data_IF_111640305725
#
_entry.id   IF_111640305725
#
_cell.length_a   1.000
_cell.length_b   1.000
_cell.length_c   1.000
_cell.angle_alpha   90.00
_cell.angle_beta   90.00
_cell.angle_gamma   90.00
#
_symmetry.space_group_name_H-M   'P 1'
#
loop_
_entity.id
_entity.type
_entity.pdbx_description
1 polymer ?
#
# COMPACT_ATOMS: atom_id res chain seq x y z
N UNK A 1 -17.82 -40.83 7.79
CA UNK A 1 -17.06 -41.57 7.99
C UNK A 1 -16.88 -42.88 8.34
N UNK A 2 -17.43 -43.39 9.24
CA UNK A 2 -18.07 -44.90 9.48
C UNK A 2 -18.35 -45.68 8.27
N UNK A 3 -19.62 -45.23 7.71
CA UNK A 3 -20.24 -46.02 6.99
C UNK A 3 -19.98 -46.08 5.76
N UNK A 4 -18.96 -45.37 5.09
CA UNK A 4 -18.06 -45.13 4.00
C UNK A 4 -17.19 -46.41 3.67
N UNK A 5 -16.66 -46.96 4.82
CA UNK A 5 -15.56 -48.18 4.83
C UNK A 5 -16.81 -49.48 4.34
N UNK A 6 -18.03 -49.52 4.77
CA UNK A 6 -19.24 -50.80 4.64
C UNK A 6 -19.48 -50.73 3.83
N UNK A 7 -20.29 -49.73 3.05
CA UNK A 7 -20.70 -49.37 1.85
C UNK A 7 -19.58 -50.03 0.48
N UNK A 8 -18.59 -49.70 0.48
CA UNK A 8 -17.73 -49.77 -0.46
C UNK A 8 -17.47 -51.27 -0.78
N UNK A 9 -18.14 -52.20 0.10
CA UNK A 9 -17.64 -53.58 0.40
C UNK A 9 -18.81 -54.11 0.21
N UNK A 10 -19.99 -53.49 -0.58
CA UNK A 10 -21.55 -54.34 -0.97
C UNK A 10 -21.25 -54.71 -2.19
N UNK A 11 -21.44 -55.52 -2.59
CA UNK A 11 -21.63 -56.18 -4.08
C UNK A 11 -22.73 -55.37 -5.09
N UNK A 12 -22.17 -55.32 -5.96
CA UNK A 12 -23.41 -54.42 -6.86
C UNK A 12 -24.42 -55.54 -7.26
N UNK A 13 -25.81 -54.99 -7.39
CA UNK A 13 -26.84 -55.88 -7.48
C UNK A 13 -26.42 -56.45 -8.87
N UNK A 14 -27.10 -57.91 -9.27
CA UNK A 14 -26.84 -58.25 -10.02
C UNK A 14 -28.67 -57.96 -10.80
N UNK A 15 -28.44 -56.86 -11.93
CA UNK A 15 -29.71 -56.20 -12.00
C UNK A 15 -29.50 -56.20 -13.92
N UNK A 16 -30.72 -56.02 -14.72
CA UNK A 16 -30.70 -55.99 -15.92
C UNK A 16 -31.52 -54.40 -16.01
N UNK A 17 -32.24 -53.94 -15.34
CA UNK A 17 -32.89 -52.87 -15.48
C UNK A 17 -33.20 -52.38 -14.20
N UNK A 18 -33.16 -50.86 -14.33
CA UNK A 18 -33.96 -50.04 -12.70
C UNK A 18 -34.41 -49.71 -13.21
N UNK A 19 -35.79 -49.01 -12.96
CA UNK A 19 -36.79 -47.67 -13.51
C UNK A 19 -36.89 -47.19 -12.04
N UNK A 20 -37.59 -46.13 -12.43
CA UNK A 20 -38.13 -45.20 -11.14
C UNK A 20 -37.65 -44.64 -9.88
N UNK A 21 -36.44 -44.62 -10.53
CA UNK A 21 -35.31 -43.50 -9.03
C UNK A 21 -35.28 -42.67 -9.01
N UNK A 22 -36.08 -41.94 -7.66
CA UNK A 22 -35.54 -40.28 -7.80
C UNK A 22 -34.37 -39.84 -8.16
N UNK A 23 -34.11 -38.57 -9.21
CA UNK A 23 -32.71 -38.11 -8.56
C UNK A 23 -32.01 -37.71 -7.57
N UNK A 24 -31.14 -38.45 -7.70
CA UNK A 24 -29.90 -38.98 -6.35
C UNK A 24 -29.06 -37.49 -6.24
N UNK A 25 -28.85 -37.55 -5.30
CA UNK A 25 -27.95 -36.04 -5.25
C UNK A 25 -26.79 -36.73 -4.33
N UNK A 26 -25.39 -36.32 -4.84
CA UNK A 26 -24.46 -37.25 -3.71
C UNK A 26 -23.06 -36.22 -3.43
N UNK A 27 -23.79 -35.58 -2.35
CA UNK A 27 -22.54 -34.59 -1.94
C UNK A 27 -21.18 -35.34 -1.75
N UNK A 28 -20.14 -35.34 -2.39
CA UNK A 28 -18.93 -35.84 -1.98
C UNK A 28 -18.41 -34.44 -0.81
N UNK A 29 -17.71 -34.97 0.10
CA UNK A 29 -17.03 -34.42 0.61
C UNK A 29 -15.31 -34.56 -0.05
N UNK A 30 -15.22 -33.08 -0.22
CA UNK A 30 -13.69 -32.90 -0.90
C UNK A 30 -12.82 -33.32 -0.14
N UNK A 31 -11.55 -34.39 -0.14
CA UNK A 31 -10.49 -34.62 0.58
C UNK A 31 -9.81 -32.70 1.08
N UNK A 32 -9.42 -32.43 1.73
CA UNK A 32 -8.57 -31.60 2.01
C UNK A 32 -7.25 -31.68 0.89
N UNK A 33 -7.28 -30.36 0.10
CA UNK A 33 -5.49 -30.57 -0.84
C UNK A 33 -4.47 -30.51 -0.35
N UNK A 34 -3.73 -31.40 -0.35
CA UNK A 34 -2.30 -31.56 0.45
C UNK A 34 -1.52 -30.44 0.28
N UNK A 35 -2.19 -29.39 -0.54
CA UNK A 35 -1.17 -27.86 -0.81
C UNK A 35 -1.47 -27.32 0.49
N UNK A 36 -0.01 -27.42 0.98
CA UNK A 36 -0.18 -26.60 2.38
C UNK A 36 -0.37 -24.66 2.48
N UNK A 37 -0.59 -24.11 0.92
CA UNK A 37 -0.76 -23.20 0.82
C UNK A 37 -2.20 -23.27 0.88
N UNK A 38 -2.93 -24.42 0.62
CA UNK A 38 -4.97 -24.05 0.44
C UNK A 38 -5.10 -24.34 1.48
N UNK A 39 -6.38 -22.91 1.93
CA UNK A 39 -6.64 -22.85 3.05
C UNK A 39 -8.34 -22.83 2.57
N UNK A 40 -9.11 -23.30 3.70
CA UNK A 40 -10.96 -23.66 3.05
C UNK A 40 -10.94 -22.15 2.55
N UNK A 41 -10.81 -20.76 3.03
CA UNK A 41 -11.16 -19.32 2.75
C UNK A 41 -10.66 -19.33 0.81
N UNK A 42 -9.60 -20.01 0.40
CA UNK A 42 -9.01 -20.26 -0.58
C UNK A 42 -10.20 -20.94 -1.36
N UNK A 43 -10.50 -22.02 -1.18
CA UNK A 43 -10.66 -23.17 -1.71
C UNK A 43 -12.25 -22.94 -1.74
N UNK A 44 -13.02 -22.06 -0.94
CA UNK A 44 -14.41 -21.83 -1.27
C UNK A 44 -14.62 -20.35 -1.79
N UNK A 45 -13.34 -19.93 -2.28
CA UNK A 45 -13.33 -17.73 -2.80
C UNK A 45 -14.15 -17.64 -2.04
N UNK A 46 -14.04 -17.42 -0.04
CA UNK A 46 -14.49 -16.61 0.44
C UNK A 46 -13.52 -15.73 0.39
N UNK A 47 -12.39 -15.88 0.55
CA UNK A 47 -11.15 -15.22 0.57
C UNK A 47 -11.04 -13.91 -0.31
N UNK A 48 -11.39 -14.39 -1.78
CA UNK A 48 -11.63 -13.34 -2.46
C UNK A 48 -13.11 -12.34 -2.21
N UNK A 49 -13.67 -12.78 -1.96
CA UNK A 49 -15.24 -12.04 -1.42
C UNK A 49 -14.30 -11.42 -0.24
N UNK A 50 -13.91 -11.59 0.40
CA UNK A 50 -12.93 -10.69 1.91
C UNK A 50 -12.54 -9.29 1.46
N UNK A 51 -11.56 -10.28 0.49
CA UNK A 51 -10.71 -8.86 0.02
C UNK A 51 -11.46 -7.80 -0.78
N UNK A 52 -12.40 -8.24 -1.72
CA UNK A 52 -13.05 -6.93 -2.04
C UNK A 52 -13.91 -6.49 -1.11
N UNK A 53 -14.45 -7.08 0.23
CA UNK A 53 -14.87 -6.04 1.09
C UNK A 53 -14.16 -5.53 1.84
N UNK A 54 -13.02 -6.28 2.08
CA UNK A 54 -11.79 -4.81 3.00
C UNK A 54 -11.70 -3.67 2.38
N UNK A 55 -11.06 -3.95 0.49
CA UNK A 55 -10.77 -3.31 -0.46
C UNK A 55 -11.79 -1.85 0.26
N UNK A 56 -13.18 -2.14 0.21
CA UNK A 56 -14.16 -1.13 -0.22
C UNK A 56 -14.50 -0.86 1.23
N UNK A 57 -14.88 -1.37 1.97
CA UNK A 57 -15.37 -1.20 3.45
C UNK A 57 -14.80 -1.20 4.53
N UNK A 58 -13.37 -1.73 4.27
CA UNK A 58 -12.50 -1.74 5.27
C UNK A 58 -11.61 -0.35 5.77
N UNK A 59 -11.70 0.19 6.81
CA UNK A 59 -10.53 1.12 6.91
C UNK A 59 -9.11 0.61 7.37
N UNK A 60 -7.85 1.08 6.42
CA UNK A 60 -6.34 0.39 6.87
C UNK A 60 -6.10 0.93 8.19
N UNK A 61 -4.93 0.10 8.57
CA UNK A 61 -4.13 0.41 9.79
C UNK A 61 -2.84 0.36 9.48
N UNK A 62 -1.84 0.82 9.96
CA UNK A 62 -0.50 1.06 10.31
C UNK A 62 -0.38 -0.93 11.16
N UNK A 63 0.65 -1.54 10.50
CA UNK A 63 0.51 -2.97 10.89
C UNK A 63 1.16 -2.65 12.20
N UNK A 64 2.42 -1.47 12.82
CA UNK A 64 3.41 -1.57 13.59
C UNK A 64 2.77 -0.74 14.90
N UNK A 65 1.83 0.54 14.57
CA UNK A 65 1.40 1.46 15.36
C UNK A 65 -0.34 1.42 15.83
N UNK A 66 -1.15 0.20 14.67
CA UNK A 66 -2.04 0.46 14.60
C UNK A 66 -3.30 1.65 14.50
N UNK A 67 -2.14 2.85 14.02
CA UNK A 67 -2.99 3.74 13.76
C UNK A 67 -3.67 3.53 12.53
N UNK A 68 -5.26 4.24 12.04
CA UNK A 68 -5.62 4.83 10.86
C UNK A 68 -4.90 5.14 9.82
N UNK A 69 -4.85 4.23 8.74
CA UNK A 69 -4.27 5.32 7.48
C UNK A 69 -5.53 6.17 6.37
N UNK A 70 -5.34 6.97 6.48
CA UNK A 70 -6.44 7.23 5.44
C UNK A 70 -5.75 8.45 4.27
N UNK A 71 -6.35 8.49 3.25
CA UNK A 71 -5.90 8.95 2.23
C UNK A 71 -6.84 10.13 1.97
N UNK A 72 -6.05 11.10 2.09
CA UNK A 72 -5.78 12.69 2.55
C UNK A 72 -6.64 13.48 1.29
N UNK A 73 -7.62 14.34 1.05
CA UNK A 73 -7.24 15.24 -0.20
C UNK A 73 -6.64 16.40 0.20
N UNK A 74 -6.07 16.99 -0.80
CA UNK A 74 -5.26 17.96 -1.06
C UNK A 74 -6.02 19.06 0.39
N UNK A 75 -6.86 19.31 0.41
CA UNK A 75 -7.95 20.53 1.05
C UNK A 75 -7.40 20.01 2.91
N UNK A 76 -8.02 18.73 3.04
CA UNK A 76 -7.56 18.10 4.10
C UNK A 76 -5.93 18.05 4.70
N UNK A 77 -5.25 18.09 3.67
CA UNK A 77 -3.67 18.01 4.09
C UNK A 77 -3.61 19.45 4.53
N UNK A 78 -4.03 20.63 3.83
CA UNK A 78 -3.75 21.91 3.84
C UNK A 78 -4.34 22.15 5.51
N UNK A 79 -5.86 22.09 5.62
CA UNK A 79 -6.19 22.19 6.79
C UNK A 79 -5.29 21.40 8.21
N UNK A 80 -5.07 20.21 8.27
CA UNK A 80 -4.34 19.35 9.00
C UNK A 80 -2.59 20.32 9.09
N UNK A 81 -2.55 20.56 8.53
CA UNK A 81 -0.67 21.50 8.63
C UNK A 81 -1.35 22.84 9.10
N UNK A 82 -2.19 23.61 8.60
CA UNK A 82 -2.91 24.76 9.42
C UNK A 82 -3.02 24.80 10.76
N UNK A 83 -4.02 23.36 11.09
CA UNK A 83 -3.93 23.10 12.86
C UNK A 83 -3.01 23.54 13.19
N UNK A 84 -1.29 23.35 12.80
CA UNK A 84 -0.21 23.12 13.84
C UNK A 84 -0.39 24.62 14.58
N UNK A 85 -1.05 25.29 14.04
CA UNK A 85 -1.02 26.83 14.95
C UNK A 85 -0.23 27.83 14.17
N UNK A 86 -0.32 29.22 14.20
CA UNK A 86 0.77 30.18 13.98
C UNK A 86 1.76 30.28 14.52
N UNK A 87 3.03 30.76 13.40
CA UNK A 87 4.04 30.44 14.05
C UNK A 87 4.53 29.42 13.75
N UNK A 88 4.41 27.80 13.75
CA UNK A 88 5.11 27.06 13.48
C UNK A 88 5.55 27.16 11.96
N UNK A 89 7.35 26.35 11.90
CA UNK A 89 8.15 26.18 11.07
C UNK A 89 7.65 24.83 10.71
N UNK A 90 7.84 24.95 8.95
CA UNK A 90 7.49 23.46 8.76
C UNK A 90 8.37 23.98 7.07
N UNK A 91 9.16 22.33 6.44
CA UNK A 91 9.44 22.05 5.33
C UNK A 91 8.47 21.01 4.50
N UNK A 92 8.41 21.23 3.45
CA UNK A 92 7.43 20.25 2.74
C UNK A 92 8.71 19.47 1.84
N UNK A 93 8.12 18.11 2.08
CA UNK A 93 9.16 17.14 1.43
C UNK A 93 8.52 16.20 0.23
N UNK A 94 8.63 15.85 -0.77
CA UNK A 94 7.95 14.96 -1.42
C UNK A 94 9.10 13.60 -1.16
N UNK A 95 8.66 12.83 -0.92
CA UNK A 95 9.33 11.20 -0.81
C UNK A 95 9.57 10.54 -2.40
N UNK A 96 10.72 10.48 -2.47
CA UNK A 96 11.12 9.66 -4.19
C UNK A 96 11.40 8.64 -3.78
N UNK A 97 10.42 7.81 -5.02
CA UNK A 97 10.74 6.42 -5.40
C UNK A 97 12.40 5.93 -5.45
N UNK A 98 12.70 4.67 -4.52
CA UNK A 98 13.77 4.19 -5.29
C UNK A 98 13.72 3.81 -6.90
N UNK A 99 14.83 4.53 -7.32
CA UNK A 99 14.81 4.02 -9.00
C UNK A 99 15.10 2.53 -9.28
N UNK A 100 14.48 2.48 -10.21
CA UNK A 100 14.27 0.83 -11.05
C UNK A 100 16.42 0.68 -11.11
N UNK A 101 16.67 -0.82 -10.77
CA UNK A 101 18.39 -0.81 -10.47
C UNK A 101 19.53 0.07 -9.96
N UNK A 102 18.74 0.40 -8.87
CA UNK A 102 19.25 1.90 -8.13
C UNK A 102 20.22 2.74 -8.95
N UNK A 103 19.46 3.63 -9.93
CA UNK A 103 20.62 4.38 -11.02
C UNK A 103 19.93 5.92 -10.39
N UNK A 104 20.24 6.40 -9.37
CA UNK A 104 20.38 7.31 -8.24
C UNK A 104 21.04 8.43 -8.69
N UNK A 105 22.24 8.06 -9.70
CA UNK A 105 23.08 9.48 -10.25
C UNK A 105 21.63 9.57 -11.15
N UNK A 106 21.32 9.18 -12.59
CA UNK A 106 19.93 9.71 -13.18
C UNK A 106 19.02 10.39 -12.22
N UNK A 107 18.50 10.06 -11.13
CA UNK A 107 16.85 10.30 -10.50
C UNK A 107 17.91 11.78 -10.01
N UNK A 108 18.87 11.81 -8.99
CA UNK A 108 19.43 13.16 -8.95
C UNK A 108 19.80 14.08 -9.90
N UNK A 109 20.01 14.05 -10.83
CA UNK A 109 20.30 14.71 -12.31
C UNK A 109 18.94 15.49 -12.87
N UNK A 110 17.93 14.51 -12.78
CA UNK A 110 16.48 14.49 -13.12
C UNK A 110 16.07 15.84 -11.89
N UNK A 111 16.37 15.37 -10.96
CA UNK A 111 16.17 16.55 -9.99
C UNK A 111 16.85 17.92 -9.84
N UNK A 112 17.88 17.80 -10.38
CA UNK A 112 18.83 18.90 -10.57
C UNK A 112 18.05 20.08 -11.83
N UNK A 113 17.80 19.51 -12.48
CA UNK A 113 17.10 19.87 -13.87
C UNK A 113 15.56 20.87 -13.57
N UNK A 114 15.06 19.85 -12.81
CA UNK A 114 13.90 20.52 -12.25
C UNK A 114 13.64 21.57 -11.14
N UNK A 115 15.17 22.12 -10.67
CA UNK A 115 15.45 23.23 -10.46
C UNK A 115 15.32 23.12 -8.47
N UNK A 116 15.30 21.95 -8.34
CA UNK A 116 14.98 21.73 -6.62
C UNK A 116 17.05 21.78 -6.23
N UNK A 117 17.07 22.47 -5.19
CA UNK A 117 17.99 22.78 -4.78
C UNK A 117 18.77 21.54 -3.14
N UNK A 118 17.83 21.56 -2.87
CA UNK A 118 18.19 20.34 -1.29
C UNK A 118 16.91 19.13 -1.45
N UNK A 119 17.53 18.09 -0.98
CA UNK A 119 16.98 17.12 -0.42
C UNK A 119 17.62 16.27 0.86
N UNK A 120 16.52 15.71 1.45
CA UNK A 120 16.92 14.47 2.65
C UNK A 120 17.54 13.57 1.86
N UNK A 121 18.83 12.51 1.96
CA UNK A 121 19.10 11.50 2.12
C UNK A 121 19.11 10.96 3.61
N UNK A 122 18.56 9.80 3.63
CA UNK A 122 18.68 9.43 4.89
C UNK A 122 18.64 9.86 5.86
N UNK A 123 17.84 11.22 6.04
CA UNK A 123 17.49 11.56 7.19
C UNK A 123 18.37 12.98 7.42
N UNK A 124 19.18 12.61 6.47
CA UNK A 124 20.31 14.16 6.30
C UNK A 124 19.95 15.33 5.52
N UNK A 125 20.28 16.52 5.45
CA UNK A 125 19.94 17.85 4.49
C UNK A 125 21.05 17.48 3.55
N UNK A 126 20.97 18.00 2.35
CA UNK A 126 22.29 17.48 1.19
C UNK A 126 21.56 18.88 0.59
N UNK A 127 22.69 19.32 -0.19
CA UNK A 127 22.39 20.22 -1.28
C UNK A 127 22.64 19.69 -2.62
N UNK A 128 22.28 19.73 -3.34
CA UNK A 128 21.91 18.88 -4.69
C UNK A 128 23.13 19.37 -5.39
N UNK A 129 23.81 20.57 -5.40
CA UNK A 129 24.81 20.78 -6.13
C UNK A 129 26.15 19.78 -5.50
N UNK A 130 26.11 19.55 -4.44
CA UNK A 130 27.30 18.38 -3.90
C UNK A 130 27.15 17.27 -5.04
N UNK A 131 28.22 17.03 -5.00
CA UNK A 131 27.93 15.25 -5.11
C UNK A 131 27.99 14.37 -4.45
N UNK A 132 26.68 13.92 -4.89
CA UNK A 132 25.87 12.86 -4.25
C UNK A 132 26.39 11.38 -4.78
N UNK A 133 26.36 10.01 -4.00
CA UNK A 133 26.89 8.83 -4.71
C UNK A 133 26.30 8.25 -3.77
N UNK A 134 24.78 7.56 -3.79
CA UNK A 134 24.33 7.14 -2.98
C UNK A 134 24.70 5.43 -3.20
N UNK A 135 25.04 4.58 -2.37
CA UNK A 135 25.75 3.61 -2.66
C UNK A 135 24.03 2.37 -3.69
N UNK A 136 24.03 1.91 -4.65
CA UNK A 136 23.08 1.15 -5.45
C UNK A 136 22.46 0.02 -4.22
N UNK A 137 23.66 -0.57 -3.99
CA UNK A 137 23.33 -2.10 -3.32
C UNK A 137 22.33 -1.86 -2.00
N UNK A 138 22.58 -0.51 -1.49
CA UNK A 138 22.08 0.05 -0.37
C UNK A 138 20.59 0.58 -0.26
N UNK A 139 19.67 0.09 0.69
CA UNK A 139 18.35 0.77 0.16
C UNK A 139 18.34 2.64 1.22
N UNK A 140 18.18 3.66 0.19
CA UNK A 140 18.28 4.57 0.73
C UNK A 140 16.60 5.20 0.70
N UNK A 141 16.75 6.37 1.43
CA UNK A 141 15.71 7.27 1.62
C UNK A 141 15.77 8.30 1.00
N UNK A 142 15.04 8.97 0.00
CA UNK A 142 15.73 9.97 -0.73
C UNK A 142 14.11 11.60 -0.72
N UNK A 143 14.28 12.51 -0.27
CA UNK A 143 12.63 13.25 -0.13
C UNK A 143 13.14 14.51 -0.51
N UNK A 144 12.35 14.86 -1.62
CA UNK A 144 13.01 16.21 -2.44
C UNK A 144 12.48 17.83 -1.27
N UNK A 145 13.06 18.36 -0.70
CA UNK A 145 12.57 19.38 -0.29
C UNK A 145 11.72 20.73 -1.08
N UNK A 146 10.55 20.49 -0.98
CA UNK A 146 9.68 21.46 -2.06
C UNK A 146 9.58 23.09 -1.58
N UNK A 147 9.05 22.86 -0.42
CA UNK A 147 9.01 24.12 0.31
C UNK A 147 9.27 24.27 1.94
N UNK A 148 9.89 25.29 2.18
CA UNK A 148 9.78 25.94 3.68
C UNK A 148 9.11 26.54 3.93
N UNK A 149 7.63 26.39 4.85
CA UNK A 149 6.81 27.61 5.07
C UNK A 149 7.09 27.97 6.79
N UNK A 150 6.50 29.15 6.97
CA UNK A 150 6.25 29.40 8.20
C UNK A 150 4.91 30.05 8.46
N UNK A 151 3.80 29.04 9.11
CA UNK A 151 2.38 29.19 9.13
C UNK A 151 2.25 30.58 9.98
N UNK A 152 1.53 31.65 8.57
CA UNK A 152 1.04 32.56 9.02
C UNK A 152 0.00 33.19 8.28
N UNK A 153 -1.01 33.83 8.70
CA UNK A 153 -2.07 34.56 7.86
C UNK A 153 -1.88 34.66 6.36
N UNK A 154 -2.48 34.18 5.73
CA UNK A 154 -2.95 34.32 4.01
C UNK A 154 -1.70 33.34 3.07
N UNK A 155 -0.91 32.07 4.14
CA UNK A 155 -0.01 30.91 4.04
C UNK A 155 -0.76 30.04 2.66
N UNK A 156 -2.03 29.79 3.23
CA UNK A 156 -2.97 29.37 2.55
C UNK A 156 -2.67 28.46 1.58
N UNK A 157 -2.67 29.62 0.32
CA UNK A 157 -2.33 29.64 -1.10
C UNK A 157 -1.41 28.15 -1.33
N UNK A 158 -0.19 29.46 -0.95
CA UNK A 158 1.65 28.80 -0.99
C UNK A 158 1.45 27.16 -0.44
N UNK A 159 1.18 26.88 0.64
CA UNK A 159 0.52 25.93 1.48
C UNK A 159 -0.34 25.09 0.11
N UNK A 160 -1.15 24.86 -0.58
CA UNK A 160 -1.57 24.57 -1.28
C UNK A 160 -0.64 24.19 -2.07
N UNK A 161 -0.22 25.12 -2.95
CA UNK A 161 1.26 24.73 -3.85
C UNK A 161 1.78 24.04 -3.78
N UNK A 162 2.66 24.01 -2.55
CA UNK A 162 3.80 23.45 -2.37
C UNK A 162 3.67 21.80 -1.77
N UNK A 163 2.30 21.64 -1.29
CA UNK A 163 1.23 20.27 -0.92
C UNK A 163 0.89 19.36 -2.51
N UNK A 164 0.58 20.10 -3.27
CA UNK A 164 0.10 19.49 -4.53
C UNK A 164 1.63 19.25 -5.39
N UNK A 165 2.60 20.19 -5.17
CA UNK A 165 3.62 19.73 -6.08
C UNK A 165 4.06 18.71 -5.35
N UNK A 166 4.35 18.58 -4.06
CA UNK A 166 5.00 17.15 -3.37
C UNK A 166 5.00 16.19 -3.69
N UNK A 167 2.94 15.97 -3.43
CA UNK A 167 2.16 14.97 -3.78
C UNK A 167 2.07 14.83 -5.19
N UNK A 168 2.70 15.37 -6.81
CA UNK A 168 2.78 15.16 -7.72
C UNK A 168 4.29 14.76 -8.11
N UNK A 169 5.07 15.06 -7.25
CA UNK A 169 6.68 13.90 -7.28
C UNK A 169 6.62 12.91 -6.54
N UNK A 170 6.14 12.69 -4.91
CA UNK A 170 5.84 11.55 -3.72
C UNK A 170 5.18 10.57 -4.68
N UNK A 171 4.33 10.63 -5.98
CA UNK A 171 3.15 9.30 -6.46
C UNK A 171 2.02 9.67 -5.00
N UNK A 172 1.42 10.75 -4.89
CA UNK A 172 0.81 11.03 -3.98
C UNK A 172 1.22 11.21 -2.57
N UNK A 173 2.39 10.67 -2.40
CA UNK A 173 2.80 11.37 -1.20
C UNK A 173 3.66 12.40 -0.93
N UNK A 174 3.20 12.63 0.95
CA UNK A 174 3.94 14.19 1.26
C UNK A 174 4.05 13.38 2.24
N UNK A 175 5.45 14.44 2.53
CA UNK A 175 5.60 14.35 4.29
C UNK A 175 5.90 16.07 5.00
N UNK A 176 5.34 16.19 5.98
CA UNK A 176 5.90 17.61 5.99
C UNK A 176 6.51 17.40 7.62
N UNK A 177 7.73 17.67 7.64
CA UNK A 177 8.18 18.38 8.51
C UNK A 177 8.80 19.26 9.92
N UNK A 178 8.26 18.92 10.87
CA UNK A 178 8.00 20.75 11.52
C UNK A 178 8.84 20.79 12.63
N UNK A 179 9.75 21.96 12.28
CA UNK A 179 10.77 22.13 13.16
C UNK A 179 10.59 23.23 14.71
#
# INVERSE_FOLDING_TARGET
AYARQFLDQMPKPDVELIEGLSPAIAIRQQSASKNPRSTVGTVTEIYDHLRLLYARAGQAHCPECGRPIEAYTLARMVDRVLALGEGAKLTVQAPIASPEGGDWARELDRLRKDGFVRVSLDGEVRDLGEDLTPDPDVPHTLEVQVDRISIRSGVRARLSESLELAASLGDGRVRVVVR
#
